data_IF_170013895188
#
_entry.id   IF_170013895188
#
_cell.length_a   1.000
_cell.length_b   1.000
_cell.length_c   1.000
_cell.angle_alpha   90.00
_cell.angle_beta   90.00
_cell.angle_gamma   90.00
#
_symmetry.space_group_name_H-M   'P 1'
#
loop_
_entity.id
_entity.type
_entity.pdbx_description
1 polymer ?
#
# COMPACT_ATOMS: atom_id res chain seq x y z
N UNK A 1 -38.20 9.46 14.84
CA UNK A 1 -36.71 10.31 15.24
C UNK A 1 -36.56 9.57 13.68
N UNK A 2 -36.31 10.34 12.67
CA UNK A 2 -35.44 10.08 11.77
C UNK A 2 -34.25 10.53 11.68
N UNK A 3 -33.58 9.45 12.20
CA UNK A 3 -32.21 9.58 11.90
C UNK A 3 -31.75 9.71 10.16
N UNK A 4 -31.44 10.97 10.08
CA UNK A 4 -30.93 10.82 8.68
C UNK A 4 -30.05 10.50 8.35
N UNK A 5 -29.66 9.02 7.07
CA UNK A 5 -29.66 8.77 6.36
C UNK A 5 -28.72 9.80 5.94
N UNK A 6 -27.44 10.39 6.07
CA UNK A 6 -26.67 11.62 5.95
C UNK A 6 -26.01 10.01 4.73
N UNK A 7 -25.99 10.50 3.61
CA UNK A 7 -25.05 9.90 2.51
C UNK A 7 -23.77 10.21 2.57
N UNK A 8 -23.40 9.82 3.71
CA UNK A 8 -21.63 9.91 4.23
C UNK A 8 -20.85 9.32 2.83
N UNK A 9 -21.70 8.95 2.14
CA UNK A 9 -20.59 8.68 0.36
C UNK A 9 -20.68 9.87 -0.23
N UNK A 10 -21.33 10.61 -0.24
CA UNK A 10 -21.14 11.95 -0.96
C UNK A 10 -20.50 13.39 -0.79
N UNK A 11 -18.99 13.34 0.41
CA UNK A 11 -18.64 13.98 0.27
C UNK A 11 -16.73 13.10 0.90
N UNK A 12 -16.69 12.86 -0.63
CA UNK A 12 -15.18 12.37 -0.77
C UNK A 12 -14.06 13.28 -0.03
N UNK A 13 -14.13 14.58 0.17
CA UNK A 13 -13.21 15.96 0.81
C UNK A 13 -13.02 15.45 2.12
N UNK A 14 -14.12 15.22 2.98
CA UNK A 14 -14.14 14.92 4.56
C UNK A 14 -13.56 13.63 4.92
N UNK A 15 -14.23 12.59 3.91
CA UNK A 15 -13.58 11.22 4.16
C UNK A 15 -12.12 11.51 4.08
N UNK A 16 -11.73 11.87 3.34
CA UNK A 16 -9.64 12.59 2.97
C UNK A 16 -9.42 12.85 3.59
N UNK A 17 -9.65 14.06 4.81
CA UNK A 17 -9.85 14.88 6.28
C UNK A 17 -9.47 13.77 6.87
N UNK A 18 -10.37 12.54 7.69
CA UNK A 18 -10.56 12.26 8.48
C UNK A 18 -9.61 11.20 8.20
N UNK A 19 -9.07 10.42 6.89
CA UNK A 19 -8.58 9.63 6.50
C UNK A 19 -6.70 9.70 6.56
N UNK A 20 -6.44 11.34 6.50
CA UNK A 20 -5.33 11.73 6.55
C UNK A 20 -4.90 12.03 7.99
N UNK A 21 -6.11 12.20 8.72
CA UNK A 21 -5.76 12.43 10.14
C UNK A 21 -5.44 11.08 10.94
N UNK A 22 -5.76 10.17 10.28
CA UNK A 22 -4.96 8.76 10.64
C UNK A 22 -3.85 8.22 10.16
N UNK A 23 -3.28 8.72 9.70
CA UNK A 23 -1.54 8.87 8.68
C UNK A 23 -0.56 8.10 9.69
N UNK A 24 -0.85 8.01 10.57
CA UNK A 24 0.44 7.59 11.80
C UNK A 24 -0.42 6.32 12.30
N UNK A 25 -2.02 5.85 12.16
CA UNK A 25 -2.31 4.90 12.80
C UNK A 25 -2.82 3.75 11.72
N UNK A 26 -1.58 3.09 11.75
CA UNK A 26 -1.55 2.06 10.85
C UNK A 26 -3.09 1.04 11.11
N UNK A 27 -2.93 0.76 11.85
CA UNK A 27 -4.10 -0.36 12.68
C UNK A 27 -5.23 0.51 12.28
N UNK A 28 -5.81 1.56 11.96
CA UNK A 28 -7.22 2.05 11.92
C UNK A 28 -7.17 2.17 10.48
N UNK A 29 -5.96 2.54 9.62
CA UNK A 29 -6.26 2.40 8.48
C UNK A 29 -6.20 1.48 7.68
N UNK A 30 -5.87 0.20 8.14
CA UNK A 30 -6.18 -0.90 7.95
C UNK A 30 -7.51 -1.37 7.92
N UNK A 31 -8.61 -0.95 9.03
CA UNK A 31 -9.77 -1.15 9.07
C UNK A 31 -10.53 -0.27 8.17
N UNK A 32 -9.82 0.96 7.68
CA UNK A 32 -10.47 1.92 6.83
C UNK A 32 -10.64 0.88 5.63
N UNK A 33 -10.07 0.44 4.98
CA UNK A 33 -9.50 -0.54 3.60
C UNK A 33 -10.87 -1.26 3.64
N UNK A 34 -11.17 -1.53 4.72
CA UNK A 34 -12.49 -3.23 4.92
C UNK A 34 -13.63 -2.12 5.11
N UNK A 35 -13.94 -1.03 5.23
CA UNK A 35 -15.34 -0.50 4.75
C UNK A 35 -16.06 -0.18 3.69
N UNK A 36 -15.52 0.38 2.98
CA UNK A 36 -16.26 0.65 1.33
C UNK A 36 -14.72 0.91 0.45
N UNK A 37 -15.53 0.94 -0.71
CA UNK A 37 -14.88 1.78 -1.93
C UNK A 37 -13.31 2.88 -1.85
N UNK A 38 -14.50 3.53 -1.40
CA UNK A 38 -14.32 5.07 -0.98
C UNK A 38 -13.41 5.32 -0.07
N UNK A 39 -13.12 4.93 1.16
CA UNK A 39 -12.33 4.59 2.19
C UNK A 39 -11.14 3.54 2.00
N UNK A 40 -11.26 2.78 1.06
CA UNK A 40 -10.46 1.72 0.74
C UNK A 40 -9.27 2.59 -0.24
N UNK A 41 -9.91 3.13 -1.27
CA UNK A 41 -9.09 4.31 -2.10
C UNK A 41 -8.06 5.49 -1.41
N UNK A 42 -8.73 5.75 -0.18
CA UNK A 42 -7.63 6.82 0.30
C UNK A 42 -7.26 6.34 0.91
N UNK A 43 -7.21 5.21 1.65
CA UNK A 43 -6.12 4.43 2.64
C UNK A 43 -4.83 4.00 2.51
N UNK A 44 -5.39 3.51 0.82
CA UNK A 44 -4.53 2.48 0.47
C UNK A 44 -2.99 3.83 0.07
N UNK A 45 -2.93 4.36 -0.31
CA UNK A 45 -2.01 5.31 -0.47
C UNK A 45 -0.99 5.72 0.86
N UNK A 46 -1.91 6.07 1.59
CA UNK A 46 -0.88 6.21 3.20
C UNK A 46 -0.32 4.80 3.56
N UNK A 47 -1.36 3.75 3.47
CA UNK A 47 -0.59 2.69 3.63
C UNK A 47 0.65 2.31 3.36
N UNK A 48 0.66 2.64 2.00
CA UNK A 48 1.98 2.17 0.92
C UNK A 48 2.91 3.19 0.80
N UNK A 49 2.88 4.04 1.49
CA UNK A 49 4.15 5.25 1.48
C UNK A 49 4.94 4.93 1.85
N UNK A 50 5.41 3.77 2.82
CA UNK A 50 6.54 3.62 3.29
C UNK A 50 6.24 1.73 3.54
N UNK A 51 6.11 1.45 2.26
CA UNK A 51 5.87 -0.53 3.30
C UNK A 51 7.10 -1.36 3.63
N UNK A 52 8.49 -0.60 3.51
CA UNK A 52 9.67 -0.85 3.80
C UNK A 52 9.75 -0.46 5.70
N UNK A 53 8.75 0.30 6.37
CA UNK A 53 9.19 0.61 7.41
C UNK A 53 9.32 -0.62 8.18
N UNK A 54 9.81 -0.89 9.72
CA UNK A 54 9.88 -1.78 10.74
C UNK A 54 8.33 -2.20 11.19
N UNK A 55 7.22 -1.11 10.97
CA UNK A 55 5.81 -1.45 11.26
C UNK A 55 5.43 -2.56 10.36
N UNK A 56 6.14 -2.78 9.20
CA UNK A 56 5.59 -3.79 8.27
C UNK A 56 5.94 -5.16 8.34
N UNK A 57 7.01 -5.21 8.84
CA UNK A 57 8.83 -6.42 8.59
C UNK A 57 7.69 -7.67 9.12
N UNK A 58 6.77 -7.72 9.28
CA UNK A 58 6.52 -9.00 9.82
C UNK A 58 5.15 -9.66 8.57
N UNK A 59 5.27 -8.97 7.19
CA UNK A 59 4.56 -9.31 6.11
C UNK A 59 5.29 -9.21 4.80
N UNK A 60 5.98 -9.88 4.35
CA UNK A 60 6.80 -9.92 3.16
C UNK A 60 6.13 -9.87 1.96
N UNK A 61 4.50 -9.66 1.85
CA UNK A 61 4.36 -9.68 0.78
C UNK A 61 3.97 -8.51 -0.26
N UNK A 62 4.31 -7.80 0.50
CA UNK A 62 5.00 -6.06 -0.71
C UNK A 62 5.68 -5.97 -1.32
N UNK A 63 7.14 -7.01 -0.81
CA UNK A 63 7.88 -7.25 -2.00
C UNK A 63 7.69 -7.98 -2.99
N UNK A 64 6.55 -8.91 -3.20
CA UNK A 64 5.92 -9.94 -4.09
C UNK A 64 5.54 -8.68 -4.72
N UNK A 65 4.59 -8.00 -4.91
CA UNK A 65 3.89 -6.95 -5.00
C UNK A 65 4.92 -5.89 -6.00
N UNK A 66 5.86 -5.83 -4.89
CA UNK A 66 6.56 -4.60 -5.17
C UNK A 66 7.84 -5.00 -6.79
N UNK A 67 8.19 -6.16 -6.77
CA UNK A 67 9.06 -7.25 -7.80
C UNK A 67 7.96 -7.10 -9.15
N UNK A 68 6.50 -7.66 -8.94
CA UNK A 68 6.06 -7.66 -9.85
C UNK A 68 5.74 -6.48 -10.88
N UNK A 69 5.56 -5.53 -10.43
CA UNK A 69 5.59 -4.24 -10.82
C UNK A 69 6.53 -3.23 -11.23
N UNK A 70 7.85 -3.94 -11.17
CA UNK A 70 8.84 -3.79 -11.97
C UNK A 70 8.84 -3.64 -13.58
N UNK A 71 9.69 -2.79 -14.56
CA UNK A 71 9.38 -2.77 -15.86
C UNK A 71 10.46 -4.10 -16.09
N UNK A 72 9.91 -4.67 -17.27
CA UNK A 72 10.60 -5.92 -18.03
C UNK A 72 12.20 -6.06 -17.95
N UNK A 73 12.67 -4.92 -17.90
CA UNK A 73 14.64 -4.86 -18.26
C UNK A 73 14.56 -5.26 -16.69
N UNK A 74 14.35 -4.78 -15.62
CA UNK A 74 14.57 -5.10 -14.10
C UNK A 74 14.29 -6.10 -13.94
N UNK A 75 12.66 -6.84 -14.64
CA UNK A 75 12.71 -8.03 -14.15
C UNK A 75 13.60 -9.85 -14.93
N UNK A 76 14.22 -8.74 -16.29
CA UNK A 76 15.22 -9.47 -16.62
C UNK A 76 16.27 -10.03 -15.68
N UNK A 77 17.02 -8.76 -15.59
CA UNK A 77 18.33 -8.67 -14.59
C UNK A 77 18.13 -9.01 -13.24
N UNK A 78 16.75 -9.46 -13.00
CA UNK A 78 16.31 -10.09 -11.24
C UNK A 78 16.05 -12.09 -11.83
N UNK A 79 16.03 -12.32 -13.20
CA UNK A 79 15.51 -13.61 -13.23
C UNK A 79 17.31 -14.44 -13.68
N UNK A 80 18.05 -13.28 -13.70
CA UNK A 80 19.78 -13.17 -14.44
C UNK A 80 20.20 -13.82 -12.63
N UNK A 81 19.94 -13.56 -11.59
CA UNK A 81 19.59 -14.02 -10.54
C UNK A 81 19.06 -14.38 -9.44
N UNK A 82 18.11 -15.70 -10.43
CA UNK A 82 17.54 -16.49 -9.97
C UNK A 82 16.45 -16.08 -9.32
N UNK A 83 15.62 -14.69 -9.19
CA UNK A 83 14.60 -14.52 -8.55
C UNK A 83 13.46 -14.53 -9.69
N UNK A 84 12.53 -15.73 -10.01
CA UNK A 84 11.78 -15.46 -10.99
C UNK A 84 10.69 -14.92 -10.43
N UNK A 85 10.24 -14.38 -11.45
CA UNK A 85 8.64 -13.53 -11.15
C UNK A 85 7.47 -14.22 -11.46
N UNK A 86 7.48 -15.35 -12.05
CA UNK A 86 6.26 -15.92 -12.97
C UNK A 86 5.30 -15.91 -11.49
N UNK A 87 5.87 -16.47 -10.34
CA UNK A 87 4.77 -17.02 -9.13
C UNK A 87 3.85 -15.86 -8.58
N UNK A 88 4.29 -14.53 -8.94
CA UNK A 88 3.12 -13.39 -8.28
C UNK A 88 2.10 -12.86 -9.56
N UNK A 89 0.76 -12.99 -8.71
CA UNK A 89 -0.41 -12.62 -8.66
C UNK A 89 -0.62 -10.99 -9.98
N UNK A 90 -0.49 -11.49 -11.16
CA UNK A 90 -1.18 -10.30 -12.25
C UNK A 90 -2.31 -9.21 -12.16
N UNK A 91 -3.02 -9.44 -11.06
CA UNK A 91 -4.01 -8.62 -11.26
C UNK A 91 -3.90 -8.04 -10.14
N UNK A 92 -2.96 -6.53 -9.39
CA UNK A 92 -2.89 -5.93 -8.65
C UNK A 92 -4.36 -4.57 -8.52
N UNK A 93 -5.24 -4.53 -7.59
CA UNK A 93 -6.43 -3.46 -7.80
C UNK A 93 -5.71 -2.14 -7.80
N UNK A 94 -4.53 -1.99 -7.16
CA UNK A 94 -4.01 -0.53 -7.27
C UNK A 94 -2.15 -0.75 -7.91
N UNK A 95 -1.93 0.79 -8.65
CA UNK A 95 -0.40 1.05 -8.83
C UNK A 95 0.52 1.19 -7.41
N UNK A 96 0.39 0.20 -6.37
CA UNK A 96 1.11 0.20 -5.32
C UNK A 96 2.51 0.70 -5.38
N UNK A 97 3.18 0.32 -6.41
CA UNK A 97 4.57 1.31 -6.01
C UNK A 97 4.29 2.48 -6.87
N UNK A 98 3.14 3.00 -6.94
CA UNK A 98 3.36 4.68 -7.44
C UNK A 98 3.26 5.31 -6.13
N UNK A 99 2.55 4.58 -4.84
CA UNK A 99 2.63 5.19 -4.00
C UNK A 99 3.62 5.15 -3.26
N UNK A 100 4.85 4.39 -3.28
CA UNK A 100 6.13 4.36 -2.27
C UNK A 100 6.84 6.32 -2.50
N UNK A 101 6.81 6.89 -1.85
CA UNK A 101 7.03 7.74 -1.04
C UNK A 101 8.72 8.36 -0.41
N UNK A 102 8.62 6.84 0.52
CA UNK A 102 10.07 6.92 1.18
C UNK A 102 10.27 5.33 1.05
N UNK A 103 11.61 4.99 0.50
CA UNK A 103 12.92 3.99 0.66
C UNK A 103 13.69 4.38 2.16
N UNK A 104 13.29 3.45 2.94
CA UNK A 104 13.60 3.18 4.06
C UNK A 104 15.31 2.67 3.86
N UNK A 105 15.81 3.09 4.14
CA UNK A 105 17.34 2.65 3.41
C UNK A 105 17.98 1.95 4.62
N UNK A 106 17.37 1.43 5.81
CA UNK A 106 17.92 0.83 7.12
C UNK A 106 17.84 -0.82 6.71
N UNK A 107 17.34 -0.96 5.46
CA UNK A 107 17.92 -2.44 5.01
C UNK A 107 18.95 -2.50 4.40
N UNK A 108 19.48 -1.63 4.48
CA UNK A 108 21.22 -1.41 4.16
C UNK A 108 22.41 -1.41 4.79
N UNK A 109 21.98 -0.86 6.46
CA UNK A 109 22.45 -0.71 7.59
C UNK A 109 22.65 -2.01 8.49
N UNK A 110 21.83 -3.11 7.96
CA UNK A 110 21.70 -4.40 9.09
C UNK A 110 22.10 -5.40 7.94
N UNK A 111 22.99 -5.36 6.98
CA UNK A 111 23.81 -5.94 6.07
C UNK A 111 25.14 -6.41 6.46
N UNK A 112 25.91 -5.98 7.73
CA UNK A 112 27.10 -6.35 8.42
C UNK A 112 27.06 -7.49 9.14
#
# INVERSE_FOLDING_TARGET
>A
MACSKIFLGDLPELTNGIIQYLHHDYKTLYSCILVNRLWCHSAIPLLWENPFSNKFLKNYHFIEIYLHNLNDDDKIKLNEYGINNDLIPSNTLFNYPSFIQHFTTLIISNIH
#
